data_IF_276333486092
#
_entry.id   IF_276333486092
#
_cell.length_a   1.000
_cell.length_b   1.000
_cell.length_c   1.000
_cell.angle_alpha   90.00
_cell.angle_beta   90.00
_cell.angle_gamma   90.00
#
_symmetry.space_group_name_H-M   'P 1'
#
loop_
_entity.id
_entity.type
_entity.pdbx_description
1 polymer ?
#
# COMPACT_ATOMS: atom_id res chain seq x y z
N UNK A 1 5.64 19.98 0.25
CA UNK A 1 6.19 19.18 0.71
C UNK A 1 7.53 19.90 0.49
N UNK A 2 8.61 20.12 1.61
CA UNK A 2 10.16 20.54 1.81
C UNK A 2 10.76 19.55 1.15
N UNK A 3 11.64 19.88 0.08
CA UNK A 3 12.94 19.25 0.15
C UNK A 3 14.32 19.69 1.17
N UNK A 4 14.14 18.53 1.89
CA UNK A 4 15.18 18.64 3.10
C UNK A 4 15.47 17.08 3.17
N UNK A 5 16.78 16.74 2.34
CA UNK A 5 17.31 15.12 3.47
C UNK A 5 18.30 15.17 4.16
N UNK A 6 16.88 15.18 4.73
CA UNK A 6 17.50 14.41 6.56
C UNK A 6 18.00 13.04 6.23
N UNK A 7 18.74 12.33 6.90
CA UNK A 7 19.22 11.10 6.94
C UNK A 7 17.71 10.55 7.80
N UNK A 8 17.19 9.53 7.27
CA UNK A 8 15.72 8.92 7.95
C UNK A 8 16.29 8.49 9.10
N UNK A 9 15.52 8.89 10.10
CA UNK A 9 15.80 8.37 11.66
C UNK A 9 15.35 6.90 12.09
N UNK A 10 14.93 6.63 11.36
CA UNK A 10 13.98 5.09 11.00
C UNK A 10 14.01 4.58 9.89
N UNK A 11 14.68 3.46 9.66
CA UNK A 11 14.83 2.41 8.10
C UNK A 11 14.36 1.39 8.32
N UNK A 12 13.66 1.23 8.08
CA UNK A 12 13.18 -0.63 7.39
C UNK A 12 13.01 -1.03 5.84
N UNK A 13 13.56 -2.35 5.65
CA UNK A 13 13.58 -2.94 4.60
C UNK A 13 12.53 -4.27 4.70
N UNK A 14 11.55 -4.46 3.37
CA UNK A 14 10.91 -5.66 3.45
C UNK A 14 10.93 -6.18 1.91
N UNK A 15 10.51 -7.32 2.62
CA UNK A 15 10.36 -8.32 1.17
C UNK A 15 8.94 -8.65 0.95
N UNK A 16 8.24 -8.25 0.20
CA UNK A 16 7.14 -8.33 -0.53
C UNK A 16 6.66 -9.40 -2.07
N UNK A 17 6.01 -9.64 -1.45
CA UNK A 17 5.16 -11.04 -2.85
C UNK A 17 3.61 -10.71 -2.65
N UNK A 18 3.23 -10.38 -3.38
CA UNK A 18 2.15 -9.94 -3.96
C UNK A 18 1.34 -11.07 -4.78
N UNK A 19 0.10 -11.15 -5.13
CA UNK A 19 -0.86 -11.96 -5.53
C UNK A 19 -2.11 -11.67 -5.58
N UNK A 20 -2.08 -11.16 -6.87
CA UNK A 20 -3.70 -10.91 -7.04
C UNK A 20 -4.42 -11.68 -8.43
N UNK A 21 -5.55 -12.14 -8.18
CA UNK A 21 -6.12 -12.83 -9.23
C UNK A 21 -7.46 -11.62 -9.66
N UNK A 22 -7.68 -11.59 -10.82
CA UNK A 22 -9.28 -11.11 -11.57
C UNK A 22 -10.14 -11.63 -11.15
N UNK A 23 -11.13 -11.56 -10.71
CA UNK A 23 -12.65 -12.21 -10.97
C UNK A 23 -12.87 -12.59 -12.58
N UNK A 24 -12.88 -13.97 -12.85
CA UNK A 24 -12.87 -14.61 -14.27
C UNK A 24 -13.98 -16.00 -14.25
N UNK A 25 -14.98 -16.23 -14.62
CA UNK A 25 -15.67 -17.23 -15.10
C UNK A 25 -16.39 -17.83 -13.41
N UNK A 26 -16.34 -17.34 -12.72
CA UNK A 26 -17.20 -18.15 -11.49
C UNK A 26 -15.74 -18.05 -10.18
N UNK A 27 -14.80 -17.33 -10.49
CA UNK A 27 -13.68 -17.07 -9.73
C UNK A 27 -14.06 -16.22 -9.21
N UNK A 28 -13.49 -16.39 -8.14
CA UNK A 28 -13.86 -14.77 -7.20
C UNK A 28 -12.04 -14.03 -7.29
N UNK A 29 -12.20 -12.77 -7.40
CA UNK A 29 -11.01 -12.22 -7.15
C UNK A 29 -10.18 -12.15 -5.86
N UNK A 30 -8.94 -12.72 -6.09
CA UNK A 30 -8.00 -12.59 -4.51
C UNK A 30 -7.06 -12.15 -4.48
N UNK A 31 -6.88 -11.44 -3.39
CA UNK A 31 -5.94 -10.19 -3.14
C UNK A 31 -5.03 -10.48 -2.31
N UNK A 32 -3.80 -11.11 -2.24
CA UNK A 32 -3.18 -11.19 -1.08
C UNK A 32 -1.29 -11.09 -0.76
N UNK A 33 -1.34 -10.74 0.33
CA UNK A 33 0.50 -10.05 0.62
C UNK A 33 0.92 -11.03 1.38
N UNK A 34 2.42 -11.13 1.45
CA UNK A 34 3.71 -11.69 2.39
C UNK A 34 4.47 -11.00 2.25
N UNK A 35 4.39 -10.55 3.49
CA UNK A 35 5.46 -9.19 3.99
C UNK A 35 6.60 -9.77 4.81
N UNK A 36 7.57 -9.81 4.62
CA UNK A 36 8.60 -10.42 5.42
C UNK A 36 9.83 -9.15 6.17
N UNK A 37 10.12 -9.28 7.08
CA UNK A 37 10.89 -8.19 7.24
C UNK A 37 12.45 -8.29 7.50
N UNK A 38 13.15 -7.49 6.93
CA UNK A 38 14.53 -7.84 6.20
C UNK A 38 15.66 -6.88 7.04
N UNK A 39 15.08 -5.85 7.61
CA UNK A 39 15.73 -5.12 8.26
C UNK A 39 15.06 -4.12 8.89
N UNK A 40 15.51 -3.57 10.06
CA UNK A 40 16.69 -3.63 10.86
C UNK A 40 16.95 -5.34 11.54
N UNK A 41 18.26 -5.54 11.66
CA UNK A 41 18.33 -7.21 12.22
C UNK A 41 17.20 -7.45 13.16
N UNK A 42 16.65 -6.95 14.16
CA UNK A 42 15.91 -6.89 14.98
C UNK A 42 14.16 -7.33 14.48
N UNK A 43 14.59 -6.63 13.65
CA UNK A 43 12.60 -7.00 13.34
C UNK A 43 12.62 -7.90 12.25
N UNK A 44 14.32 -8.71 11.98
CA UNK A 44 14.22 -9.74 10.70
C UNK A 44 13.22 -11.30 11.63
N UNK A 45 12.96 -12.09 10.59
CA UNK A 45 12.08 -12.85 11.22
C UNK A 45 10.66 -12.95 11.40
N UNK A 46 10.14 -11.53 11.26
CA UNK A 46 8.70 -10.57 11.60
C UNK A 46 7.91 -11.18 10.52
N UNK A 47 7.01 -11.86 10.27
CA UNK A 47 5.94 -11.75 8.66
C UNK A 47 5.20 -11.46 9.07
N UNK A 48 4.25 -10.54 8.10
CA UNK A 48 2.79 -9.85 7.87
C UNK A 48 2.02 -10.71 6.98
N UNK A 49 1.31 -11.23 7.06
CA UNK A 49 -0.04 -12.01 5.95
C UNK A 49 -0.83 -11.26 5.57
N UNK A 50 -1.94 -10.84 4.61
CA UNK A 50 -2.95 -10.34 4.14
C UNK A 50 -3.36 -10.87 3.68
N UNK A 51 -4.61 -11.49 3.67
CA UNK A 51 -5.51 -11.77 2.95
C UNK A 51 -6.88 -11.05 2.69
N UNK A 52 -7.14 -10.31 1.27
CA UNK A 52 -8.30 -9.53 1.21
C UNK A 52 -7.90 -8.44 2.18
N UNK A 53 -8.54 -8.38 3.55
CA UNK A 53 -9.35 -7.44 4.63
C UNK A 53 -8.10 -7.55 5.37
N UNK A 54 -8.18 -9.39 6.11
CA UNK A 54 -7.73 -9.53 7.20
C UNK A 54 -6.16 -9.48 6.87
N UNK A 55 -5.19 -9.29 8.40
CA UNK A 55 -4.15 -8.99 8.42
C UNK A 55 -3.69 -9.91 9.41
N UNK A 56 -2.55 -10.34 9.57
CA UNK A 56 -2.25 -10.88 10.27
C UNK A 56 -0.60 -10.50 10.37
N UNK A 57 -0.17 -10.94 11.87
CA UNK A 57 1.08 -10.26 12.11
C UNK A 57 2.06 -11.77 12.98
N UNK A 58 3.03 -12.55 12.57
CA UNK A 58 3.45 -13.19 13.03
C UNK A 58 5.36 -13.18 13.25
N UNK A 59 5.68 -13.27 14.66
CA UNK A 59 6.81 -13.59 14.49
C UNK A 59 7.81 -14.59 15.62
N UNK A 60 9.30 -15.46 15.49
CA UNK A 60 9.12 -16.69 15.95
C UNK A 60 8.56 -16.71 18.00
N UNK A 61 8.32 -15.41 18.70
CA UNK A 61 8.29 -15.71 19.42
C UNK A 61 6.63 -16.03 20.12
N UNK A 62 5.99 -15.44 19.06
CA UNK A 62 4.58 -15.83 19.04
C UNK A 62 4.17 -17.79 18.74
N UNK A 63 3.07 -18.20 19.70
CA UNK A 63 2.70 -19.21 19.15
C UNK A 63 1.82 -19.62 17.78
N UNK A 64 1.33 -18.61 17.45
CA UNK A 64 0.29 -18.37 16.19
C UNK A 64 0.34 -16.94 15.73
N UNK A 65 -0.09 -16.97 14.85
CA UNK A 65 -0.13 -15.34 14.06
C UNK A 65 -1.68 -15.10 14.63
N UNK A 66 -1.02 -13.68 14.77
CA UNK A 66 -2.20 -12.52 15.71
C UNK A 66 -2.60 -11.59 14.38
N UNK A 67 -4.24 -11.22 14.55
CA UNK A 67 -5.06 -10.38 13.34
C UNK A 67 -4.54 -8.87 14.18
N UNK A 68 -3.87 -8.08 13.24
CA UNK A 68 -3.94 -6.67 13.68
C UNK A 68 -4.38 -5.92 12.69
N UNK A 69 -4.80 -4.59 13.26
CA UNK A 69 -5.51 -3.34 12.07
C UNK A 69 -4.55 -2.91 11.21
N UNK A 70 -5.47 -2.77 9.97
CA UNK A 70 -4.47 -1.87 9.21
C UNK A 70 -3.83 -1.10 8.81
N UNK A 71 -5.41 -0.28 10.08
CA UNK A 71 -5.01 1.46 10.23
C UNK A 71 -3.64 1.59 11.05
N UNK A 72 -3.23 0.46 11.68
CA UNK A 72 -2.06 0.92 13.02
C UNK A 72 -0.45 1.37 11.84
N UNK A 73 0.20 1.96 12.47
CA UNK A 73 1.58 2.30 12.34
C UNK A 73 2.31 1.39 12.25
N UNK A 74 2.58 1.08 11.01
CA UNK A 74 3.88 0.50 10.90
C UNK A 74 5.45 0.99 10.99
N UNK A 75 5.84 2.11 10.41
CA UNK A 75 7.01 3.19 10.60
C UNK A 75 6.75 4.11 10.35
N UNK A 76 7.18 5.45 11.11
CA UNK A 76 7.59 6.86 10.38
C UNK A 76 4.91 7.15 10.48
N UNK A 77 5.23 7.41 9.40
CA UNK A 77 3.68 7.68 8.67
C UNK A 77 2.95 6.92 7.99
N UNK A 78 3.88 5.57 7.55
CA UNK A 78 3.10 4.74 7.21
C UNK A 78 2.16 3.97 8.09
N UNK A 79 1.34 3.17 7.82
CA UNK A 79 0.56 1.97 8.33
C UNK A 79 0.78 0.50 7.85
N UNK A 80 0.60 -0.03 8.50
CA UNK A 80 0.27 -1.85 7.95
C UNK A 80 -0.15 -2.33 6.93
N UNK A 81 -1.64 -1.02 6.22
CA UNK A 81 -2.09 -1.22 5.03
C UNK A 81 -1.61 -0.80 4.37
N UNK A 82 -0.35 0.76 4.11
CA UNK A 82 -0.23 1.42 3.18
C UNK A 82 1.36 0.00 2.20
N UNK A 83 1.71 -1.09 2.82
CA UNK A 83 2.30 -2.15 2.81
C UNK A 83 1.88 -3.40 1.92
N UNK A 84 0.74 -3.83 1.77
CA UNK A 84 -0.30 -4.81 1.25
C UNK A 84 -0.95 -4.14 0.12
N UNK A 85 -1.05 -5.48 -0.58
CA UNK A 85 -1.92 -5.18 -2.09
C UNK A 85 -3.54 -4.25 -1.53
N UNK A 86 -3.43 -3.35 -2.91
CA UNK A 86 -5.26 -2.61 -2.59
C UNK A 86 -5.49 -2.45 -4.09
N UNK A 87 -6.11 -3.23 -4.21
CA UNK A 87 -7.12 -3.02 -5.87
C UNK A 87 -7.99 -1.89 -5.99
N UNK A 88 -7.76 -0.69 -6.02
CA UNK A 88 -8.78 0.20 -5.92
C UNK A 88 -10.18 0.36 -6.98
N UNK A 89 -10.23 -0.59 -8.12
CA UNK A 89 -11.33 -1.12 -8.86
C UNK A 89 -12.43 -1.95 -8.16
N UNK A 90 -11.60 -2.97 -7.50
CA UNK A 90 -12.59 -3.44 -6.89
C UNK A 90 -13.18 -3.11 -5.20
N UNK A 91 -12.05 -2.39 -4.82
CA UNK A 91 -12.45 -1.82 -3.20
C UNK A 91 -13.17 -0.79 -2.85
N UNK A 92 -13.43 0.43 -4.08
CA UNK A 92 -14.09 1.70 -4.34
C UNK A 92 -15.10 1.74 -5.61
N UNK A 93 -16.10 2.69 -5.72
CA UNK A 93 -16.72 3.06 -6.77
C UNK A 93 -16.11 4.81 -7.06
N UNK A 94 -16.05 4.46 -7.76
CA UNK A 94 -15.15 5.72 -8.72
C UNK A 94 -16.33 7.02 -9.03
N UNK A 95 -16.20 7.82 -9.36
CA UNK A 95 -16.69 9.09 -9.85
C UNK A 95 -15.42 9.89 -9.98
N UNK A 96 -15.86 10.68 -11.66
CA UNK A 96 -14.94 11.31 -12.35
C UNK A 96 -15.55 12.72 -11.76
N UNK A 97 -14.93 13.45 -10.73
CA UNK A 97 -15.29 14.74 -10.54
C UNK A 97 -15.10 16.12 -11.40
N UNK A 98 -14.30 15.77 -12.61
CA UNK A 98 -13.28 17.08 -13.19
C UNK A 98 -12.08 16.36 -13.18
N UNK A 99 -10.93 17.98 -13.75
CA UNK A 99 -9.95 18.32 -13.87
C UNK A 99 -9.57 19.29 -13.16
N UNK A 100 -8.57 19.27 -12.77
CA UNK A 100 -7.52 20.12 -11.82
C UNK A 100 -6.12 20.39 -12.09
N UNK A 101 -5.32 21.19 -11.41
CA UNK A 101 -3.80 21.39 -11.93
C UNK A 101 -3.30 20.14 -11.35
N UNK A 102 -2.13 20.07 -11.23
CA UNK A 102 -1.55 18.78 -10.49
C UNK A 102 0.26 19.27 -11.03
N UNK A 103 0.93 20.13 -10.98
CA UNK A 103 2.01 20.90 -10.59
C UNK A 103 1.99 21.46 -12.16
N UNK A 104 2.50 21.00 -13.07
CA UNK A 104 2.94 21.73 -14.42
C UNK A 104 1.99 20.85 -15.60
N UNK A 105 0.99 20.16 -14.70
CA UNK A 105 0.37 18.99 -15.61
C UNK A 105 -1.32 19.34 -15.23
N UNK A 106 -1.87 18.46 -16.00
CA UNK A 106 -3.53 18.69 -15.63
C UNK A 106 -4.17 16.93 -15.53
N UNK A 107 -4.35 16.81 -14.40
CA UNK A 107 -4.91 15.73 -13.69
C UNK A 107 -6.51 15.39 -13.55
N UNK A 108 -7.20 14.26 -13.95
CA UNK A 108 -8.46 14.01 -13.62
C UNK A 108 -8.30 13.60 -11.60
N UNK A 109 -9.29 14.31 -11.70
CA UNK A 109 -9.47 14.26 -10.29
C UNK A 109 -11.00 13.56 -9.62
N UNK A 110 -10.35 12.36 -8.93
CA UNK A 110 -11.28 10.76 -8.73
C UNK A 110 -11.99 11.04 -8.05
N UNK A 111 -12.79 11.02 -7.17
CA UNK A 111 -13.37 10.24 -5.39
C UNK A 111 -13.91 9.10 -5.44
N UNK A 112 -13.31 8.45 -4.88
CA UNK A 112 -13.37 7.08 -4.25
C UNK A 112 -13.87 6.50 -3.25
N UNK A 113 -15.39 6.22 -2.83
CA UNK A 113 -15.57 6.13 -1.91
C UNK A 113 -15.71 4.17 -1.97
N UNK A 114 -15.46 3.50 -0.51
CA UNK A 114 -15.15 2.26 -0.17
C UNK A 114 -16.83 1.94 -0.62
N UNK A 115 -16.36 0.51 -1.32
CA UNK A 115 -17.42 -0.65 -0.86
C UNK A 115 -18.06 -1.19 0.04
N UNK A 116 -16.70 -1.46 1.29
CA UNK A 116 -17.28 -1.95 2.46
C UNK A 116 -16.51 -1.70 3.24
N UNK A 117 -16.84 -1.73 4.62
CA UNK A 117 -16.68 -1.00 5.85
C UNK A 117 -15.19 -1.73 6.37
N UNK A 118 -14.71 -2.79 5.83
CA UNK A 118 -13.50 -3.65 5.18
C UNK A 118 -12.32 -3.04 4.98
N UNK A 119 -12.50 -2.18 4.04
CA UNK A 119 -11.28 -1.08 3.48
C UNK A 119 -10.76 0.19 4.31
N UNK A 120 -9.97 0.28 4.42
CA UNK A 120 -9.28 0.89 5.67
C UNK A 120 -9.43 2.61 5.76
N UNK A 121 -9.61 2.91 4.38
CA UNK A 121 -10.35 4.92 4.00
C UNK A 121 -11.30 4.84 3.39
N UNK A 122 -12.48 5.43 4.01
CA UNK A 122 -13.98 5.34 3.48
C UNK A 122 -13.52 6.04 2.34
N UNK A 123 -12.91 7.17 1.99
CA UNK A 123 -12.94 7.97 0.85
C UNK A 123 -11.42 8.66 0.43
N UNK A 124 -11.33 8.52 -0.70
CA UNK A 124 -10.30 8.31 -1.60
C UNK A 124 -10.63 9.99 -2.21
N UNK A 125 -9.33 10.99 -2.51
CA UNK A 125 -9.23 12.15 -3.85
C UNK A 125 -8.23 11.52 -3.97
N UNK A 126 -8.27 10.97 -5.64
CA UNK A 126 -7.15 10.23 -6.38
C UNK A 126 -6.88 11.40 -7.56
N UNK A 127 -5.85 11.76 -8.00
CA UNK A 127 -5.61 12.44 -8.98
C UNK A 127 -4.46 11.56 -9.56
N UNK A 128 -4.79 11.92 -11.22
CA UNK A 128 -4.20 10.68 -12.28
C UNK A 128 -4.14 11.78 -13.30
N UNK A 129 -2.45 11.49 -13.89
CA UNK A 129 -2.48 12.94 -14.53
C UNK A 129 -2.80 12.57 -16.18
N UNK A 130 -3.59 13.63 -16.94
CA UNK A 130 -4.41 13.45 -18.16
C UNK A 130 -3.58 13.38 -19.12
N UNK A 131 -2.82 12.16 -19.28
CA UNK A 131 -2.07 11.77 -20.60
C UNK A 131 -2.33 10.11 -21.13
N UNK A 132 -1.63 9.72 -21.64
CA UNK A 132 -1.54 8.46 -22.30
C UNK A 132 -1.31 7.17 -21.42
N UNK A 133 -0.93 7.27 -20.54
CA UNK A 133 -0.29 6.43 -18.80
C UNK A 133 -1.14 6.37 -18.21
N UNK A 134 -2.29 7.44 -17.75
CA UNK A 134 -3.17 7.84 -16.51
C UNK A 134 -2.33 7.43 -15.40
N UNK A 135 -0.95 8.35 -15.38
CA UNK A 135 -0.19 8.00 -13.94
C UNK A 135 -0.60 9.05 -12.90
N UNK A 136 -0.72 7.40 -11.59
CA UNK A 136 -0.99 8.17 -10.26
C UNK A 136 -0.25 9.43 -10.10
N UNK A 137 -0.89 10.45 -9.22
CA UNK A 137 -0.07 11.86 -9.15
C UNK A 137 -0.05 11.88 -7.78
N UNK A 138 -1.33 11.86 -7.40
CA UNK A 138 -1.79 12.54 -5.42
C UNK A 138 -2.56 11.28 -4.96
N UNK A 139 -3.12 10.89 -3.84
CA UNK A 139 -4.09 10.32 -2.85
C UNK A 139 -4.02 10.76 -2.09
N UNK A 140 -5.51 11.18 -1.35
CA UNK A 140 -5.21 12.17 -0.40
C UNK A 140 -6.76 11.07 0.32
N UNK A 141 -6.64 10.74 1.35
CA UNK A 141 -7.20 9.92 2.09
C UNK A 141 -8.03 10.14 3.32
N UNK A 142 -9.34 10.25 3.74
CA UNK A 142 -10.46 10.88 4.49
C UNK A 142 -11.35 9.61 4.83
N UNK A 143 -11.34 10.35 6.46
CA UNK A 143 -12.62 9.59 7.53
C UNK A 143 -13.72 9.98 6.95
N UNK A 144 -14.50 9.31 7.86
CA UNK A 144 -16.37 9.00 6.96
C UNK A 144 -16.63 10.63 7.35
N UNK A 145 -16.07 11.77 8.39
CA UNK A 145 -16.59 13.02 8.64
C UNK A 145 -15.20 13.81 7.91
N UNK A 146 -14.95 13.54 6.33
CA UNK A 146 -14.59 14.19 5.39
C UNK A 146 -12.92 15.08 6.21
N UNK A 147 -12.36 14.45 7.12
CA UNK A 147 -10.86 15.19 7.82
C UNK A 147 -9.83 14.29 6.91
N UNK A 148 -9.08 15.02 6.55
CA UNK A 148 -8.32 14.64 5.84
C UNK A 148 -7.10 13.98 6.86
N UNK A 149 -6.70 12.41 6.49
CA UNK A 149 -5.74 11.43 6.90
C UNK A 149 -4.52 11.22 7.20
N UNK A 150 -4.18 10.99 5.53
CA UNK A 150 -3.37 11.00 5.17
C UNK A 150 -3.04 12.07 3.44
N UNK A 151 -2.03 12.15 3.15
CA UNK A 151 -1.57 12.57 1.79
C UNK A 151 -0.24 11.20 1.78
N UNK A 152 -0.84 11.20 -0.39
CA UNK A 152 0.60 10.23 -0.80
C UNK A 152 0.33 10.79 -1.93
N UNK A 153 1.71 11.49 -2.42
CA UNK A 153 2.65 11.30 -3.68
C UNK A 153 3.42 10.49 -4.37
N UNK A 154 3.13 10.31 -5.63
CA UNK A 154 3.85 9.38 -6.38
C UNK A 154 4.58 9.76 -7.19
N UNK A 155 6.10 9.62 -7.42
CA UNK A 155 6.71 10.16 -7.82
C UNK A 155 8.12 8.84 -8.18
N UNK A 156 8.75 9.29 -9.09
CA UNK A 156 9.90 8.80 -9.87
C UNK A 156 9.38 6.74 -10.33
N UNK A 157 8.71 7.64 -11.86
CA UNK A 157 7.92 6.59 -12.92
C UNK A 157 9.29 5.37 -13.27
N UNK A 158 9.64 4.39 -13.30
CA UNK A 158 10.24 3.81 -14.05
C UNK A 158 9.67 2.91 -14.81
N UNK A 159 9.89 2.28 -16.22
CA UNK A 159 9.31 1.04 -16.53
C UNK A 159 9.65 0.18 -15.76
N UNK A 160 8.38 -0.76 -15.13
CA UNK A 160 8.61 -1.82 -14.24
C UNK A 160 7.64 -2.97 -14.55
N UNK A 161 7.94 -4.43 -15.32
CA UNK A 161 6.79 -5.20 -15.65
C UNK A 161 5.68 -4.50 -16.63
N UNK A 162 6.67 -3.76 -17.81
CA UNK A 162 6.22 -3.40 -19.15
C UNK A 162 5.25 -2.26 -19.02
N UNK A 163 5.07 -1.11 -17.88
CA UNK A 163 4.53 -0.16 -17.25
C UNK A 163 5.18 0.52 -16.58
N UNK A 164 4.62 1.85 -16.74
CA UNK A 164 5.19 2.82 -16.01
C UNK A 164 5.08 3.14 -15.01
N UNK A 165 5.38 2.85 -13.70
CA UNK A 165 5.02 2.35 -12.32
C UNK A 165 5.85 3.41 -11.32
N UNK A 166 5.27 4.03 -10.40
CA UNK A 166 5.84 4.72 -9.56
C UNK A 166 7.09 3.74 -8.76
N UNK A 167 8.10 4.25 -8.36
CA UNK A 167 9.45 3.40 -7.52
C UNK A 167 9.28 4.39 -6.23
N UNK A 168 8.99 5.69 -6.30
CA UNK A 168 8.83 6.72 -4.94
C UNK A 168 7.60 6.43 -4.78
N UNK A 169 7.19 6.45 -3.24
CA UNK A 169 5.54 7.32 -2.34
C UNK A 169 6.17 7.95 -1.80
N UNK A 170 5.59 8.99 -1.62
CA UNK A 170 5.99 9.85 -0.53
C UNK A 170 4.55 9.54 0.50
N UNK A 171 4.96 9.61 1.62
CA UNK A 171 3.51 10.01 2.33
C UNK A 171 3.67 10.78 3.57
N UNK A 172 2.54 11.70 3.86
CA UNK A 172 2.34 12.54 5.02
C UNK A 172 1.09 12.18 5.83
N UNK A 173 1.04 12.31 7.00
CA UNK A 173 0.10 12.08 7.77
C UNK A 173 -0.23 13.82 7.99
N UNK A 174 -1.96 13.97 7.92
CA UNK A 174 -2.68 14.88 8.47
C UNK A 174 -2.40 14.96 9.82
N UNK A 175 -2.25 14.53 11.10
CA UNK A 175 -2.19 14.59 12.39
C UNK A 175 -0.39 14.94 12.36
N UNK A 176 0.58 14.65 11.99
CA UNK A 176 1.68 15.25 12.06
C UNK A 176 2.29 16.16 11.39
N UNK A 177 2.41 17.73 12.06
CA UNK A 177 2.43 18.89 11.16
C UNK A 177 3.95 18.76 10.34
N UNK A 178 4.57 18.30 10.81
CA UNK A 178 6.05 17.89 10.14
C UNK A 178 6.67 16.19 10.14
N UNK A 179 7.21 16.54 9.07
CA UNK A 179 7.85 15.29 8.58
C UNK A 179 7.29 14.51 7.28
N UNK A 180 7.95 13.52 6.94
CA UNK A 180 7.33 12.76 5.69
C UNK A 180 7.86 11.25 5.88
N UNK A 181 7.30 9.94 5.39
CA UNK A 181 8.06 8.71 5.45
C UNK A 181 7.80 8.74 3.76
N UNK A 182 8.86 7.95 3.02
CA UNK A 182 9.12 7.58 1.73
C UNK A 182 9.02 5.81 2.12
N UNK A 183 8.79 5.20 0.84
CA UNK A 183 8.57 4.19 0.52
C UNK A 183 9.45 3.71 -0.87
N UNK A 184 10.32 3.61 -1.10
CA UNK A 184 10.89 3.26 -2.06
C UNK A 184 11.08 1.80 -2.31
N UNK A 185 10.44 1.33 -4.03
CA UNK A 185 10.60 -0.54 -4.77
C UNK A 185 12.01 -0.41 -5.59
N UNK A 186 12.27 -1.88 -4.97
CA UNK A 186 13.24 -2.06 -5.96
C UNK A 186 12.85 -3.53 -6.62
N UNK A 187 13.65 -3.90 -7.73
CA UNK A 187 13.90 -5.44 -7.62
C UNK A 187 12.66 -6.10 -7.77
N UNK A 188 11.95 -5.44 -8.65
CA UNK A 188 10.04 -5.99 -8.51
C UNK A 188 10.12 -6.68 -10.06
N UNK A 189 9.82 -8.17 -9.47
CA UNK A 189 9.67 -9.43 -10.77
C UNK A 189 8.77 -10.09 -10.46
N UNK A 190 8.12 -11.09 -11.57
CA UNK A 190 7.08 -12.03 -11.69
C UNK A 190 7.76 -12.74 -10.96
N UNK A 191 6.98 -13.66 -10.72
CA UNK A 191 7.53 -14.86 -9.47
C UNK A 191 5.92 -15.89 -9.75
N UNK A 192 6.63 -17.15 -10.01
CA UNK A 192 5.24 -18.11 -9.69
C UNK A 192 5.36 -19.14 -7.82
N UNK A 193 4.67 -18.29 -7.37
CA UNK A 193 4.62 -18.72 -5.33
C UNK A 193 3.48 -19.45 -5.90
N UNK A 194 3.35 -20.68 -5.39
CA UNK A 194 2.22 -21.72 -4.69
C UNK A 194 1.84 -20.59 -3.64
N UNK A 195 -0.01 -21.39 -3.84
CA UNK A 195 -0.73 -20.25 -3.17
C UNK A 195 -0.77 -20.70 -1.48
N UNK A 196 -0.06 -21.83 -1.26
CA UNK A 196 0.29 -21.67 0.34
C UNK A 196 0.66 -20.95 0.70
N UNK A 197 2.28 -20.29 0.08
CA UNK A 197 2.90 -19.85 0.74
C UNK A 197 1.68 -18.50 1.43
N UNK A 198 0.71 -18.06 1.30
CA UNK A 198 -0.03 -17.14 1.44
C UNK A 198 -1.12 -17.76 2.76
N UNK A 199 -0.81 -18.63 3.15
CA UNK A 199 -0.93 -19.48 4.76
C UNK A 199 -0.31 -19.17 5.65
N UNK A 200 -1.67 -19.16 7.01
CA UNK A 200 -1.18 -18.62 8.29
C UNK A 200 -0.13 -19.96 8.71
N UNK A 201 -0.59 -21.07 8.16
CA UNK A 201 0.50 -22.85 8.58
C UNK A 201 1.96 -22.19 8.10
N UNK A 202 1.94 -21.81 6.94
CA UNK A 202 3.01 -21.11 6.19
C UNK A 202 4.22 -20.87 6.52
N UNK A 203 3.44 -19.88 7.28
CA UNK A 203 4.42 -18.31 8.33
C UNK A 203 4.42 -18.80 9.62
N UNK A 204 4.04 -19.39 9.90
CA UNK A 204 4.42 -20.52 11.61
C UNK A 204 5.67 -21.41 11.04
N UNK A 205 5.65 -21.95 9.79
CA UNK A 205 6.77 -23.02 9.19
C UNK A 205 8.28 -22.12 9.02
N UNK A 206 8.10 -20.71 8.44
CA UNK A 206 8.94 -20.05 7.69
C UNK A 206 10.09 -19.12 8.58
N UNK A 207 9.07 -18.83 9.57
CA UNK A 207 9.49 -17.89 11.51
C UNK A 207 10.65 -18.74 12.28
N UNK A 208 10.37 -20.25 11.87
CA UNK A 208 11.22 -20.85 13.13
C UNK A 208 12.46 -21.09 12.24
#
# INVERSE_FOLDING_TARGET
FKEGVDEPENKQSLDISMRFIKPKNGIKADARSLIRFTYPPREKGKIMLSDWYDLWFYTPELRRPVPISRSQRLIGQISNGDVIVTNFEYAYDSTLEGEEPCGDKICYRLSLIRKSEAVTYPKVIYLVEKNAEYRPFKASYYSLDNQLLKSVLYKNYQMVLGMYRPTEIIVQNARYEKGYSVMKYSNVRLESLPEFHFTKEFIQREAK
#
